data_IF_679179028537
#
_entry.id   IF_679179028537
#
_cell.length_a   1.000
_cell.length_b   1.000
_cell.length_c   1.000
_cell.angle_alpha   90.00
_cell.angle_beta   90.00
_cell.angle_gamma   90.00
#
_symmetry.space_group_name_H-M   'P 1'
#
loop_
_entity.id
_entity.type
_entity.pdbx_description
1 polymer ?
#
# COMPACT_ATOMS: atom_id res chain seq x y z
N UNK A 1 61.08 12.29 5.11
CA UNK A 1 60.38 11.34 4.29
C UNK A 1 61.15 11.12 3.14
N UNK A 2 62.07 10.64 3.44
CA UNK A 2 63.41 10.46 2.37
C UNK A 2 64.04 8.99 2.70
N UNK A 3 63.95 8.84 3.91
CA UNK A 3 64.62 7.86 5.02
C UNK A 3 64.35 6.22 4.51
N UNK A 4 63.34 5.67 4.39
CA UNK A 4 63.11 4.44 3.61
C UNK A 4 63.47 4.32 2.50
N UNK A 5 63.99 5.55 1.19
CA UNK A 5 64.17 5.09 0.25
C UNK A 5 66.03 5.38 0.05
N UNK A 6 66.80 5.45 1.02
CA UNK A 6 67.94 5.69 0.76
C UNK A 6 68.54 4.37 1.84
N UNK A 7 67.72 3.90 2.28
CA UNK A 7 67.74 2.25 3.62
C UNK A 7 67.79 0.97 2.00
N UNK A 8 69.29 0.82 1.98
CA UNK A 8 69.68 -0.27 1.03
C UNK A 8 68.95 -1.39 0.98
N UNK A 9 69.21 -2.57 0.28
CA UNK A 9 68.18 -3.70 0.70
C UNK A 9 68.99 -4.45 1.67
N UNK A 10 68.02 -5.13 2.53
CA UNK A 10 68.24 -5.87 3.41
C UNK A 10 68.70 -6.61 3.30
N UNK A 11 69.56 -7.61 4.28
CA UNK A 11 70.13 -8.88 4.81
C UNK A 11 68.87 -9.70 4.69
N UNK A 12 69.28 -10.89 3.75
CA UNK A 12 68.22 -11.52 3.50
C UNK A 12 67.25 -12.81 4.49
N UNK A 13 68.16 -12.31 5.72
CA UNK A 13 67.52 -12.98 6.81
C UNK A 13 66.74 -12.07 7.86
N UNK A 14 67.20 -10.52 7.56
CA UNK A 14 66.34 -9.82 8.01
C UNK A 14 65.24 -9.38 7.39
N UNK A 15 65.10 -9.65 5.31
CA UNK A 15 63.64 -9.41 5.05
C UNK A 15 63.08 -10.70 4.77
N UNK A 16 63.46 -12.22 5.13
CA UNK A 16 62.51 -13.02 5.66
C UNK A 16 61.54 -13.20 7.08
N UNK A 17 62.71 -12.37 7.64
CA UNK A 17 62.34 -11.65 9.32
C UNK A 17 60.92 -11.12 8.97
N UNK A 18 61.51 -10.21 8.55
CA UNK A 18 60.36 -8.96 8.03
C UNK A 18 58.67 -9.38 7.39
N UNK A 19 59.46 -10.13 6.68
CA UNK A 19 58.16 -10.88 5.10
C UNK A 19 57.54 -11.88 6.03
N UNK A 20 57.85 -12.60 7.66
CA UNK A 20 57.36 -13.54 8.47
C UNK A 20 56.36 -12.79 9.21
N UNK A 21 57.09 -11.46 9.66
CA UNK A 21 56.09 -10.54 10.57
C UNK A 21 54.55 -9.92 10.22
N UNK A 22 55.22 -9.82 8.95
CA UNK A 22 54.30 -9.04 8.03
C UNK A 22 53.29 -9.91 7.50
N UNK A 23 53.49 -11.53 6.87
CA UNK A 23 52.41 -12.21 6.26
C UNK A 23 52.11 -12.67 8.09
N UNK A 24 52.77 -12.79 9.19
CA UNK A 24 51.70 -13.27 10.85
C UNK A 24 50.83 -12.28 10.82
N UNK A 25 50.93 -11.27 10.68
CA UNK A 25 49.83 -9.79 11.02
C UNK A 25 48.98 -9.81 9.38
N UNK A 26 48.90 -10.18 8.54
CA UNK A 26 48.09 -10.05 7.36
C UNK A 26 47.27 -11.38 7.90
N UNK A 27 47.56 -12.65 8.51
CA UNK A 27 46.84 -13.83 8.16
C UNK A 27 46.02 -13.89 9.66
N UNK A 28 46.30 -12.84 10.66
CA UNK A 28 46.05 -12.54 11.75
C UNK A 28 44.75 -11.67 11.21
N UNK A 29 45.40 -10.09 10.35
CA UNK A 29 43.91 -9.52 10.44
C UNK A 29 42.56 -10.35 9.18
N UNK A 30 43.03 -11.04 8.43
CA UNK A 30 42.25 -11.51 7.54
C UNK A 30 41.42 -12.58 7.88
N UNK A 31 41.98 -13.69 9.15
CA UNK A 31 41.34 -14.76 9.89
C UNK A 31 40.61 -13.63 10.66
N UNK A 32 40.65 -12.99 11.46
CA UNK A 32 39.99 -11.92 11.98
C UNK A 32 38.68 -11.48 11.21
N UNK A 33 38.64 -10.80 10.59
CA UNK A 33 37.91 -10.21 9.08
C UNK A 33 36.86 -11.24 8.76
N UNK A 34 37.68 -12.61 8.58
CA UNK A 34 36.57 -13.39 7.72
C UNK A 34 35.97 -14.49 8.59
N UNK A 35 35.82 -14.60 9.97
CA UNK A 35 35.67 -15.00 11.09
C UNK A 35 34.59 -13.75 11.36
N UNK A 36 34.51 -12.94 11.18
CA UNK A 36 33.34 -11.65 11.61
C UNK A 36 32.53 -11.55 10.85
N UNK A 37 32.72 -11.47 9.32
CA UNK A 37 31.76 -11.83 7.88
C UNK A 37 31.20 -13.03 8.28
N UNK A 38 31.73 -14.37 8.60
CA UNK A 38 31.01 -15.28 8.68
C UNK A 38 30.17 -15.47 9.79
N UNK A 39 29.98 -14.59 10.95
CA UNK A 39 28.95 -14.31 12.16
C UNK A 39 27.76 -13.90 11.64
N UNK A 40 28.26 -12.59 10.60
CA UNK A 40 27.36 -11.58 10.44
C UNK A 40 26.13 -12.51 9.04
N UNK A 41 26.81 -13.30 8.47
CA UNK A 41 26.18 -14.12 7.16
C UNK A 41 25.54 -15.20 7.85
N UNK A 42 25.76 -15.61 9.60
CA UNK A 42 25.42 -16.49 9.89
C UNK A 42 24.11 -15.93 10.51
N UNK A 43 24.07 -14.72 11.02
CA UNK A 43 23.12 -13.61 11.44
C UNK A 43 22.08 -13.64 10.54
N UNK A 44 21.99 -12.66 9.42
CA UNK A 44 21.53 -12.97 8.18
C UNK A 44 21.01 -14.06 8.18
N UNK A 45 21.37 -14.79 7.48
CA UNK A 45 20.32 -15.95 7.05
C UNK A 45 19.33 -16.70 8.52
N UNK A 46 19.70 -16.51 9.39
CA UNK A 46 18.91 -16.99 11.09
C UNK A 46 17.55 -15.50 10.45
N UNK A 47 17.73 -14.70 10.36
CA UNK A 47 16.72 -13.05 10.12
C UNK A 47 16.23 -13.56 9.01
N UNK A 48 16.66 -14.39 7.59
CA UNK A 48 16.03 -14.05 6.71
C UNK A 48 15.07 -15.15 6.77
N UNK A 49 15.15 -16.80 8.14
CA UNK A 49 14.26 -17.53 8.17
C UNK A 49 13.09 -17.18 9.14
N UNK A 50 13.54 -15.65 10.25
CA UNK A 50 12.14 -15.57 10.88
C UNK A 50 11.84 -14.48 9.69
N UNK A 51 11.95 -13.83 8.98
CA UNK A 51 11.35 -13.12 7.76
C UNK A 51 10.55 -13.94 6.85
N UNK A 52 11.00 -15.26 6.68
CA UNK A 52 10.25 -16.28 5.67
C UNK A 52 8.69 -16.74 6.70
N UNK A 53 9.11 -16.72 7.86
CA UNK A 53 7.79 -17.37 9.00
C UNK A 53 6.42 -16.10 8.76
N UNK A 54 7.09 -14.64 8.96
CA UNK A 54 6.14 -13.63 9.10
C UNK A 54 5.90 -13.51 7.52
N UNK A 55 6.47 -13.57 6.67
CA UNK A 55 5.63 -13.83 5.20
C UNK A 55 4.26 -14.98 4.99
N UNK A 56 4.68 -16.34 5.33
CA UNK A 56 3.67 -17.01 5.33
C UNK A 56 2.39 -16.32 6.48
N UNK A 57 2.55 -16.17 7.47
CA UNK A 57 1.82 -15.35 8.23
C UNK A 57 1.19 -14.29 7.52
N UNK A 58 1.80 -13.43 6.88
CA UNK A 58 1.21 -12.30 6.32
C UNK A 58 0.41 -12.55 4.49
N UNK A 59 0.95 -13.66 3.70
CA UNK A 59 0.58 -14.24 3.09
C UNK A 59 -0.78 -14.68 2.95
N UNK A 60 -1.09 -15.43 4.31
CA UNK A 60 -1.94 -16.07 4.76
C UNK A 60 -3.53 -14.94 5.19
N UNK A 61 -3.14 -13.67 5.19
CA UNK A 61 -4.50 -12.78 4.87
C UNK A 61 -4.99 -12.14 3.69
N UNK A 62 -4.30 -12.95 2.48
CA UNK A 62 -4.75 -12.62 1.07
C UNK A 62 -5.49 -14.12 1.04
N UNK A 63 -6.73 -13.82 0.57
CA UNK A 63 -7.37 -13.19 0.42
C UNK A 63 -8.29 -12.12 1.43
N UNK A 64 -8.22 -10.92 1.98
CA UNK A 64 -8.81 -10.22 2.79
C UNK A 64 -9.97 -10.59 2.42
N UNK A 65 -10.50 -11.06 3.81
CA UNK A 65 -11.84 -10.71 4.40
C UNK A 65 -12.25 -9.57 5.68
N UNK A 66 -12.04 -9.90 6.09
CA UNK A 66 -11.92 -8.53 6.79
C UNK A 66 -11.06 -7.31 7.35
N UNK A 67 -10.86 -6.46 6.46
CA UNK A 67 -9.78 -5.31 6.28
C UNK A 67 -9.35 -5.02 7.53
N UNK A 68 -10.29 -4.48 8.34
CA UNK A 68 -9.85 -3.81 9.30
C UNK A 68 -8.90 -4.62 10.08
N UNK A 69 -9.37 -6.06 10.49
CA UNK A 69 -8.99 -7.22 11.03
C UNK A 69 -7.61 -7.15 10.73
N UNK A 70 -7.17 -7.20 9.08
CA UNK A 70 -6.09 -7.79 8.57
C UNK A 70 -5.60 -6.43 8.27
N UNK A 71 -5.30 -5.03 8.17
CA UNK A 71 -4.50 -4.51 8.99
C UNK A 71 -3.92 -4.46 10.00
N UNK A 72 -4.25 -4.43 11.07
CA UNK A 72 -4.11 -4.54 12.44
C UNK A 72 -3.02 -5.78 12.38
N UNK A 73 -3.45 -7.00 11.97
CA UNK A 73 -2.55 -7.81 11.80
C UNK A 73 -1.28 -7.52 11.08
N UNK A 74 -1.34 -7.22 9.87
CA UNK A 74 -0.11 -6.61 9.07
C UNK A 74 0.50 -5.62 9.87
N UNK A 75 0.41 -4.87 10.69
CA UNK A 75 0.98 -4.01 11.35
C UNK A 75 1.58 -4.35 12.28
N UNK A 76 1.51 -5.45 13.09
CA UNK A 76 2.04 -6.35 13.74
C UNK A 76 3.02 -6.85 13.13
N UNK A 77 3.22 -7.55 12.20
CA UNK A 77 4.00 -8.24 11.22
C UNK A 77 4.74 -7.79 10.83
N UNK A 78 4.62 -6.54 10.00
CA UNK A 78 5.71 -5.12 9.99
C UNK A 78 6.68 -4.79 10.85
N UNK A 79 6.17 -4.67 12.22
CA UNK A 79 6.71 -4.46 13.50
C UNK A 79 7.80 -5.78 13.68
N UNK A 80 7.66 -6.97 13.47
CA UNK A 80 8.07 -7.94 13.89
C UNK A 80 9.08 -8.36 12.41
N UNK A 81 8.63 -7.71 11.46
CA UNK A 81 9.26 -7.67 9.70
C UNK A 81 10.85 -6.77 10.47
N UNK A 82 10.46 -5.46 10.37
CA UNK A 82 11.65 -4.35 10.79
C UNK A 82 12.57 -5.14 12.34
N UNK A 83 11.83 -5.46 13.24
CA UNK A 83 12.72 -6.02 14.15
C UNK A 83 14.03 -7.04 13.91
N UNK A 84 13.05 -7.90 13.21
CA UNK A 84 14.35 -9.27 12.83
C UNK A 84 15.23 -8.37 11.61
N UNK A 85 15.68 -7.47 11.48
CA UNK A 85 16.60 -6.98 11.26
C UNK A 85 17.26 -7.72 9.60
N UNK A 86 18.73 -7.62 9.77
CA UNK A 86 19.13 -7.39 8.04
C UNK A 86 19.09 -8.75 7.23
N UNK A 87 18.96 -9.30 6.22
CA UNK A 87 19.14 -10.58 5.29
C UNK A 87 20.05 -10.74 4.30
N UNK A 88 20.72 -11.62 3.82
CA UNK A 88 21.62 -11.45 2.71
C UNK A 88 21.05 -11.05 1.86
N UNK A 89 22.14 -10.26 0.71
CA UNK A 89 21.66 -9.51 0.16
C UNK A 89 20.96 -10.10 -1.34
N UNK A 90 20.86 -10.91 -1.27
CA UNK A 90 20.46 -12.35 -3.06
C UNK A 90 18.67 -12.14 -2.21
N UNK A 91 18.39 -12.65 -0.90
CA UNK A 91 17.16 -12.60 -0.13
C UNK A 91 16.09 -11.44 -0.28
N UNK A 92 16.82 -10.70 -0.06
CA UNK A 92 16.23 -9.32 0.48
C UNK A 92 15.24 -8.66 -0.36
N UNK A 93 15.52 -8.50 -2.40
CA UNK A 93 14.79 -8.44 -3.26
C UNK A 93 13.65 -9.46 -3.08
N UNK A 94 13.78 -10.44 -2.70
CA UNK A 94 12.57 -11.77 -3.10
C UNK A 94 11.49 -11.36 -1.95
N UNK A 95 11.98 -12.05 -0.69
CA UNK A 95 11.62 -11.22 0.81
C UNK A 95 10.65 -9.87 0.82
N UNK A 96 11.63 -9.03 0.55
CA UNK A 96 10.84 -7.62 0.28
C UNK A 96 9.48 -7.32 -0.73
N UNK A 97 9.75 -8.20 -1.97
CA UNK A 97 8.59 -7.93 -2.98
C UNK A 97 7.62 -8.80 -2.29
N UNK A 98 7.67 -9.87 -1.99
CA UNK A 98 6.09 -10.90 -0.90
C UNK A 98 5.82 -10.15 -0.47
N UNK A 99 6.22 -9.23 0.46
CA UNK A 99 5.86 -8.35 1.23
C UNK A 99 4.95 -7.40 1.09
N UNK A 100 5.60 -6.32 -0.33
CA UNK A 100 4.77 -5.67 -0.83
C UNK A 100 3.69 -6.14 -1.39
N UNK A 101 3.56 -7.61 -2.00
CA UNK A 101 2.15 -8.16 -2.78
C UNK A 101 1.41 -8.51 -1.34
N UNK A 102 2.10 -8.62 -0.38
CA UNK A 102 0.50 -8.38 0.55
C UNK A 102 0.35 -7.14 0.81
N UNK A 103 0.85 -6.32 0.96
CA UNK A 103 0.66 -5.07 1.29
C UNK A 103 -0.21 -4.59 0.32
N UNK A 104 0.06 -4.63 -1.07
CA UNK A 104 -0.95 -4.05 -2.11
C UNK A 104 -1.79 -4.28 -2.51
N UNK A 105 -2.21 -5.94 -1.89
CA UNK A 105 -3.48 -6.40 -1.90
C UNK A 105 -4.19 -5.88 -0.78
N UNK A 106 -4.03 -5.71 0.24
CA UNK A 106 -4.71 -4.95 1.58
C UNK A 106 -4.63 -3.71 0.86
N UNK A 107 -3.70 -2.71 0.33
CA UNK A 107 -4.18 -1.47 -0.15
C UNK A 107 -5.52 -1.10 -1.41
N UNK A 108 -5.16 -2.22 -2.57
CA UNK A 108 -6.24 -2.49 -3.28
C UNK A 108 -7.78 -3.03 -3.08
N UNK A 109 -8.21 -3.75 -1.39
CA UNK A 109 -9.13 -3.70 -1.17
C UNK A 109 -9.72 -2.24 -0.48
N UNK A 110 -8.86 -1.54 0.33
CA UNK A 110 -8.89 -0.69 0.64
C UNK A 110 -9.48 0.68 -0.25
N UNK A 111 -8.86 0.51 -1.57
CA UNK A 111 -9.09 1.54 -2.67
C UNK A 111 -10.17 1.06 -2.55
N UNK A 112 -10.95 -0.06 -2.88
CA UNK A 112 -11.90 -1.00 -3.47
C UNK A 112 -13.17 -0.16 -2.51
N UNK A 113 -12.77 -0.57 -1.37
CA UNK A 113 -13.87 0.27 -0.55
C UNK A 113 -14.46 1.62 -0.23
N UNK A 114 -13.23 2.00 -0.58
CA UNK A 114 -13.40 4.07 -0.41
C UNK A 114 -13.88 4.33 -1.96
N UNK A 115 -13.64 3.66 -2.63
CA UNK A 115 -14.14 4.13 -3.74
C UNK A 115 -15.91 3.68 -4.41
N UNK A 116 -16.17 2.89 -3.23
CA UNK A 116 -17.82 2.45 -3.22
C UNK A 116 -18.20 3.52 -2.75
N UNK A 117 -17.47 3.73 -1.46
CA UNK A 117 -17.88 4.46 -0.21
C UNK A 117 -17.82 6.30 -0.56
N UNK A 118 -17.28 6.66 -1.86
CA UNK A 118 -16.39 7.83 -2.32
C UNK A 118 -18.01 8.88 -1.77
N UNK A 119 -17.17 9.55 -0.89
CA UNK A 119 -18.38 10.90 -0.56
C UNK A 119 -18.87 11.86 -1.53
N UNK A 120 -18.10 12.06 -2.66
CA UNK A 120 -18.00 13.26 -3.52
C UNK A 120 -19.05 12.33 -4.27
N UNK A 121 -19.66 11.31 -4.64
CA UNK A 121 -20.02 10.43 -5.74
C UNK A 121 -21.50 10.67 -4.91
N UNK A 122 -21.49 9.97 -3.39
CA UNK A 122 -22.26 10.08 -2.45
C UNK A 122 -23.22 11.66 -2.56
N UNK A 123 -22.23 12.35 -2.33
CA UNK A 123 -22.84 14.14 -2.91
C UNK A 123 -23.07 14.42 -4.16
N UNK A 124 -22.70 14.18 -5.12
CA UNK A 124 -23.49 14.72 -6.37
C UNK A 124 -24.87 13.65 -6.55
N UNK A 125 -24.89 12.27 -6.04
CA UNK A 125 -25.78 11.91 -6.21
C UNK A 125 -26.99 12.65 -5.44
N UNK A 126 -26.99 12.70 -4.22
CA UNK A 126 -27.56 13.13 -3.63
C UNK A 126 -28.14 14.87 -3.70
N UNK A 127 -27.17 15.92 -4.58
CA UNK A 127 -27.85 16.93 -5.19
C UNK A 127 -28.62 16.78 -6.37
N UNK A 128 -28.37 16.04 -6.93
CA UNK A 128 -28.86 15.60 -8.05
C UNK A 128 -30.88 15.01 -7.55
N UNK A 129 -30.44 14.28 -6.63
CA UNK A 129 -31.98 13.98 -6.24
C UNK A 129 -32.49 15.45 -5.78
N UNK A 130 -31.61 16.01 -5.13
CA UNK A 130 -32.41 17.20 -4.24
C UNK A 130 -33.02 18.01 -5.72
N UNK A 131 -32.02 18.50 -6.77
CA UNK A 131 -32.45 19.24 -7.51
C UNK A 131 -33.93 18.63 -8.15
N UNK A 132 -34.00 17.04 -8.93
CA UNK A 132 -35.15 16.87 -9.01
C UNK A 132 -36.26 16.58 -8.35
N UNK A 133 -36.12 16.67 -7.24
CA UNK A 133 -37.30 16.82 -6.16
C UNK A 133 -37.94 18.06 -5.96
N UNK A 134 -37.24 19.30 -6.01
CA UNK A 134 -37.28 20.38 -6.25
C UNK A 134 -37.89 21.24 -7.40
N UNK A 135 -37.40 19.86 -8.80
CA UNK A 135 -38.01 20.42 -10.02
C UNK A 135 -39.39 20.14 -9.99
N UNK A 136 -39.92 18.80 -9.86
CA UNK A 136 -40.66 18.02 -9.29
C UNK A 136 -41.70 18.73 -8.23
N UNK A 137 -41.60 19.46 -7.14
CA UNK A 137 -42.22 20.41 -6.60
C UNK A 137 -42.75 21.87 -7.37
N UNK A 138 -41.88 22.30 -7.68
CA UNK A 138 -42.43 23.09 -9.12
C UNK A 138 -43.42 23.14 -9.72
N UNK A 139 -42.68 21.76 -10.44
CA UNK A 139 -44.42 21.65 -11.97
C UNK A 139 -45.80 21.13 -10.79
N UNK A 140 -45.86 20.64 -9.81
CA UNK A 140 -46.83 19.89 -8.97
C UNK A 140 -47.73 21.49 -8.38
N UNK A 141 -47.41 22.42 -7.99
CA UNK A 141 -47.49 23.73 -7.38
C UNK A 141 -48.11 24.39 -9.32
N UNK A 142 -47.25 24.03 -9.86
CA UNK A 142 -48.24 24.91 -11.55
C UNK A 142 -48.74 23.99 -11.95
N UNK A 143 -49.08 22.90 -11.81
CA UNK A 143 -49.82 21.62 -12.26
C UNK A 143 -51.74 22.61 -11.54
N UNK A 144 -51.41 22.54 -9.73
CA UNK A 144 -52.28 22.58 -9.39
C UNK A 144 -53.47 24.12 -9.99
N UNK A 145 -52.04 24.93 -9.78
CA UNK A 145 -52.88 26.37 -10.76
C UNK A 145 -53.20 26.11 -11.93
N UNK A 146 -52.57 25.53 -12.63
CA UNK A 146 -53.07 25.18 -14.08
C UNK A 146 -54.29 24.23 -14.05
N UNK A 147 -54.78 23.73 -12.91
CA UNK A 147 -56.32 22.61 -12.56
C UNK A 147 -57.43 23.82 -12.00
N UNK A 148 -56.71 24.71 -11.20
CA UNK A 148 -57.77 25.72 -10.55
C UNK A 148 -58.27 26.73 -11.70
N UNK A 149 -57.50 27.82 -12.92
CA UNK A 149 -57.35 27.99 -13.96
C UNK A 149 -58.19 27.23 -15.06
N UNK A 150 -58.49 26.23 -14.95
CA UNK A 150 -59.08 25.42 -16.06
C UNK A 150 -58.54 25.34 -17.39
N UNK A 151 -57.56 25.32 -17.08
CA UNK A 151 -56.61 25.47 -18.84
C UNK A 151 -56.07 24.12 -18.67
N UNK A 152 -57.14 22.67 -19.37
CA UNK A 152 -56.90 21.91 -20.35
C UNK A 152 -55.53 21.72 -20.76
N UNK A 153 -54.89 22.40 -21.89
CA UNK A 153 -53.85 21.80 -22.70
C UNK A 153 -52.52 22.22 -21.38
N UNK A 154 -52.56 22.71 -20.84
CA UNK A 154 -51.34 23.55 -19.79
C UNK A 154 -50.98 22.59 -18.54
N UNK A 155 -52.44 22.05 -18.19
CA UNK A 155 -52.68 20.49 -17.56
C UNK A 155 -52.09 19.43 -18.31
N UNK A 156 -52.09 18.59 -19.07
CA UNK A 156 -51.57 17.26 -19.93
C UNK A 156 -50.04 17.50 -20.04
N UNK A 157 -50.19 18.82 -20.58
CA UNK A 157 -48.25 19.01 -20.70
C UNK A 157 -47.86 18.75 -19.15
N UNK A 158 -47.81 19.25 -17.99
CA UNK A 158 -47.67 19.18 -17.03
C UNK A 158 -47.47 18.02 -16.58
N UNK A 159 -48.64 17.30 -16.41
CA UNK A 159 -48.85 15.79 -16.09
C UNK A 159 -47.32 15.20 -16.57
N UNK A 160 -47.36 15.30 -18.23
CA UNK A 160 -46.36 14.47 -19.49
C UNK A 160 -44.86 15.04 -18.34
N UNK A 161 -44.51 16.33 -17.91
CA UNK A 161 -43.55 16.74 -17.61
C UNK A 161 -43.60 15.54 -16.28
N UNK A 162 -44.18 15.82 -15.44
CA UNK A 162 -44.10 15.19 -14.12
C UNK A 162 -43.61 13.86 -14.04
N UNK A 163 -44.50 13.35 -14.80
CA UNK A 163 -43.96 11.85 -15.27
C UNK A 163 -42.68 11.56 -15.52
N UNK A 164 -42.24 11.99 -16.48
CA UNK A 164 -40.63 12.45 -16.85
C UNK A 164 -39.73 12.66 -15.30
N UNK A 165 -39.71 13.53 -15.12
CA UNK A 165 -39.07 14.16 -13.73
C UNK A 165 -39.32 12.84 -12.85
N UNK A 166 -40.21 12.32 -12.25
CA UNK A 166 -40.12 11.29 -11.40
C UNK A 166 -39.71 9.73 -12.12
N UNK A 167 -39.92 9.55 -13.30
CA UNK A 167 -38.76 8.87 -13.77
C UNK A 167 -37.76 8.68 -13.57
N UNK A 168 -37.11 10.01 -13.97
CA UNK A 168 -35.58 10.53 -13.82
C UNK A 168 -35.07 10.55 -11.64
N UNK A 169 -36.08 10.89 -11.19
CA UNK A 169 -35.77 10.64 -9.99
C UNK A 169 -35.81 9.57 -9.44
N UNK A 170 -36.54 8.62 -9.80
CA UNK A 170 -36.20 6.88 -9.53
C UNK A 170 -34.96 6.35 -10.13
N UNK A 171 -35.20 6.64 -11.59
CA UNK A 171 -33.36 6.19 -12.02
C UNK A 171 -32.54 6.73 -10.94
N UNK A 172 -32.07 7.96 -10.94
CA UNK A 172 -31.33 8.46 -9.83
C UNK A 172 -31.17 7.87 -8.24
N UNK A 173 -32.65 7.79 -7.98
CA UNK A 173 -32.34 7.36 -6.54
C UNK A 173 -31.70 5.45 -6.71
N UNK A 174 -32.03 5.00 -7.29
CA UNK A 174 -31.39 3.45 -7.84
C UNK A 174 -30.00 3.53 -7.93
N UNK A 175 -29.39 4.20 -8.64
CA UNK A 175 -28.12 4.62 -9.14
C UNK A 175 -27.53 5.31 -7.74
N UNK A 176 -27.99 5.98 -6.55
CA UNK A 176 -27.68 6.22 -5.46
C UNK A 176 -27.45 4.96 -4.90
N UNK A 177 -28.31 3.93 -4.57
CA UNK A 177 -28.48 3.07 -3.85
C UNK A 177 -27.30 1.86 -4.01
N UNK A 178 -26.73 2.22 -5.33
CA UNK A 178 -25.92 1.17 -5.78
C UNK A 178 -24.25 1.34 -5.68
N UNK A 179 -24.59 2.77 -4.88
CA UNK A 179 -23.18 3.16 -4.35
C UNK A 179 -23.28 3.10 -3.06
N UNK A 180 -24.21 3.18 -1.94
CA UNK A 180 -23.95 2.82 -0.54
C UNK A 180 -23.74 0.92 -0.30
#
# INVERSE_FOLDING_TARGET
MRDWKAAGPAPRDVDEALWRRFRGAQDAFFGARDAANSQLDAEFAANAEVKEQILVEAEALVPVQDLEAAKRTFRDLAERWDAAGKVPRERMKDLEGRMRRVEQALRGVEDEQWRRSDPEKSARANDVITKLESAIAEVEAELEQARAAGNQKKVTELEGNLASRQMFLDAARRASADFG
#
